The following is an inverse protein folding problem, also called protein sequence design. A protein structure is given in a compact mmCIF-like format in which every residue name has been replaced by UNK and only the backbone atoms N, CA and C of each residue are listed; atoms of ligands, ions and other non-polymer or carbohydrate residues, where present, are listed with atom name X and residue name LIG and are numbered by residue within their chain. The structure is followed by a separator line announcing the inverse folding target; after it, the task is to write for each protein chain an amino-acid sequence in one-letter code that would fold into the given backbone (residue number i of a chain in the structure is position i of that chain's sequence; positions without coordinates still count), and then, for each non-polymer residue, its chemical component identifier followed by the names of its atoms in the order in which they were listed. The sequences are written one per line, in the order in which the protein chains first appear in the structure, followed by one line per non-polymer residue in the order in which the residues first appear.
data_IF_524694035000
#
_entry.id   IF_524694035000
#
_cell.length_a   1.000
_cell.length_b   1.000
_cell.length_c   1.000
_cell.angle_alpha   90.00
_cell.angle_beta   90.00
_cell.angle_gamma   90.00
#
_symmetry.space_group_name_H-M   'P 1'
#
loop_
_entity.id
_entity.type
_entity.pdbx_description
1 polymer ?
#
# COMPACT_ATOMS: atom_id res chain seq x y z
N UNK A 1 7.86 -13.28 -8.05
CA UNK A 1 7.24 -11.98 -6.42
C UNK A 1 7.24 -10.53 -6.23
N UNK A 2 6.14 -10.22 -5.92
CA UNK A 2 6.08 -9.09 -5.63
C UNK A 2 6.52 -8.35 -4.43
N UNK A 3 7.16 -7.35 -4.17
CA UNK A 3 7.40 -7.01 -2.80
C UNK A 3 6.67 -5.55 -3.12
N UNK A 4 5.48 -5.52 -1.76
CA UNK A 4 4.36 -4.52 -1.40
C UNK A 4 5.16 -3.80 -0.49
N UNK A 5 5.24 -2.26 -0.92
CA UNK A 5 5.58 -1.63 0.55
C UNK A 5 4.52 -1.04 1.11
N UNK A 6 3.68 -1.36 2.11
CA UNK A 6 2.22 -1.02 2.40
C UNK A 6 2.34 -0.60 4.02
N UNK A 7 1.32 0.47 4.23
CA UNK A 7 1.00 1.43 5.80
C UNK A 7 0.36 2.39 5.97
N UNK A 8 0.14 2.80 6.74
CA UNK A 8 -0.70 4.63 6.87
C UNK A 8 0.06 5.35 6.36
N UNK A 9 -0.23 6.74 6.35
CA UNK A 9 0.71 7.33 5.82
C UNK A 9 1.42 8.07 6.81
N UNK A 10 2.56 8.94 6.43
CA UNK A 10 3.68 9.67 7.59
C UNK A 10 4.58 8.15 8.05
N UNK A 11 4.29 7.17 8.10
CA UNK A 11 5.13 6.02 8.72
C UNK A 11 6.35 6.03 7.77
N UNK A 12 6.82 6.91 6.87
CA UNK A 12 8.25 7.45 5.84
C UNK A 12 8.76 6.28 5.32
N UNK A 13 7.51 5.45 4.80
CA UNK A 13 7.76 4.59 3.38
C UNK A 13 8.54 5.47 2.12
N UNK A 14 8.52 6.55 1.48
CA UNK A 14 8.66 6.80 0.84
C UNK A 14 10.39 7.53 1.52
N UNK A 15 10.52 7.79 2.19
CA UNK A 15 11.74 7.94 2.39
C UNK A 15 12.77 7.02 3.07
N UNK A 16 12.19 5.86 3.17
CA UNK A 16 12.93 4.34 3.36
C UNK A 16 13.36 4.05 1.78
N UNK A 17 12.27 3.76 1.02
CA UNK A 17 12.41 3.49 -0.41
C UNK A 17 13.32 4.46 -0.78
N UNK A 18 13.45 5.84 -0.79
CA UNK A 18 14.87 6.85 -1.30
C UNK A 18 15.66 6.17 -0.71
N UNK A 19 15.96 6.52 0.56
CA UNK A 19 17.16 5.95 1.14
C UNK A 19 17.87 4.48 0.91
N UNK A 20 16.88 3.58 0.70
CA UNK A 20 17.57 2.41 0.56
C UNK A 20 18.27 2.41 -0.94
N UNK A 21 18.08 3.38 -1.57
CA UNK A 21 18.24 2.71 -3.29
C UNK A 21 17.71 2.20 -4.23
N UNK A 22 16.79 1.30 -3.59
CA UNK A 22 16.03 0.04 -4.08
C UNK A 22 14.94 1.24 -5.39
N UNK A 23 15.51 0.40 -6.74
CA UNK A 23 14.80 0.47 -7.47
C UNK A 23 13.10 0.51 -7.64
N UNK A 24 12.03 1.11 -7.45
CA UNK A 24 10.84 0.83 -6.81
C UNK A 24 10.02 1.15 -7.94
N UNK A 25 8.94 0.19 -8.22
CA UNK A 25 7.67 0.80 -9.39
C UNK A 25 6.91 2.15 -8.44
N UNK A 26 6.58 3.15 -9.20
CA UNK A 26 5.67 3.71 -8.51
C UNK A 26 4.66 4.33 -9.63
N UNK A 27 3.31 4.18 -9.54
CA UNK A 27 2.21 3.99 -10.55
C UNK A 27 2.72 6.14 -10.53
N UNK A 28 2.71 6.34 -12.02
CA UNK A 28 2.48 7.86 -12.22
C UNK A 28 0.85 8.44 -11.95
N UNK A 29 0.32 8.71 -10.80
CA UNK A 29 -0.93 8.80 -10.31
C UNK A 29 -1.27 10.28 -11.01
N UNK A 30 -0.44 11.49 -10.81
CA UNK A 30 -0.76 12.37 -11.24
C UNK A 30 -0.81 12.41 -12.42
N UNK A 31 0.24 12.32 -13.11
CA UNK A 31 0.15 12.22 -14.18
C UNK A 31 -0.96 11.42 -14.96
N UNK A 32 -1.55 10.56 -14.85
CA UNK A 32 -2.70 9.34 -14.97
C UNK A 32 -3.51 10.67 -14.73
N UNK A 33 -3.73 11.21 -13.83
CA UNK A 33 -5.29 12.17 -13.54
C UNK A 33 -4.97 13.18 -14.93
N UNK A 34 -4.48 13.80 -14.85
CA UNK A 34 -4.06 14.75 -15.99
C UNK A 34 -4.52 14.02 -17.26
N UNK A 35 -3.86 13.17 -17.61
CA UNK A 35 -3.91 12.59 -19.04
C UNK A 35 -5.59 11.63 -19.51
N UNK A 36 -6.03 11.22 -18.32
CA UNK A 36 -7.37 10.56 -17.92
C UNK A 36 -8.20 11.77 -17.68
N UNK A 37 -7.92 13.01 -17.73
CA UNK A 37 -9.07 13.89 -17.24
C UNK A 37 -10.03 13.23 -16.58
N UNK A 38 -9.47 12.88 -15.38
CA UNK A 38 -10.12 12.47 -13.79
C UNK A 38 -11.04 13.31 -13.07
N UNK A 39 -11.97 13.74 -13.39
CA UNK A 39 -12.57 15.08 -12.51
C UNK A 39 -13.25 14.68 -10.74
N UNK A 40 -13.11 13.53 -10.49
CA UNK A 40 -13.33 12.89 -9.33
C UNK A 40 -12.30 12.23 -8.42
N UNK A 41 -12.38 11.84 -7.58
CA UNK A 41 -11.60 10.73 -6.57
C UNK A 41 -11.69 9.84 -6.53
N UNK A 42 -13.32 9.58 -6.96
CA UNK A 42 -13.68 8.12 -6.85
C UNK A 42 -13.04 7.39 -8.17
N UNK A 43 -13.19 7.96 -9.05
CA UNK A 43 -13.04 7.60 -10.56
C UNK A 43 -11.32 7.38 -11.01
N UNK A 44 -10.62 8.65 -9.93
CA UNK A 44 -8.95 8.47 -10.24
C UNK A 44 -8.75 6.97 -9.38
N UNK A 45 -9.41 6.66 -8.29
CA UNK A 45 -8.89 5.82 -7.34
C UNK A 45 -9.09 4.86 -8.14
N UNK A 46 -10.48 4.22 -8.74
CA UNK A 46 -10.65 3.19 -9.55
C UNK A 46 -9.59 3.26 -10.84
N UNK A 47 -9.20 4.04 -11.43
CA UNK A 47 -7.87 3.74 -12.80
C UNK A 47 -6.58 3.50 -11.28
N UNK A 48 -6.41 4.04 -10.54
CA UNK A 48 -5.22 3.59 -10.02
C UNK A 48 -4.94 2.33 -9.18
N UNK A 49 -6.62 1.67 -8.82
CA UNK A 49 -6.38 0.10 -8.48
C UNK A 49 -6.46 -0.59 -9.75
N UNK A 50 -6.77 -0.26 -10.77
CA UNK A 50 -6.90 -1.09 -12.14
C UNK A 50 -5.66 -1.34 -12.78
N UNK A 51 -4.56 -0.45 -12.27
CA UNK A 51 -3.42 -0.18 -13.00
C UNK A 51 -2.60 -0.85 -12.53
N UNK A 52 -2.66 -1.13 -10.72
CA UNK A 52 -2.22 -2.12 -10.17
C UNK A 52 -2.77 -3.78 -10.02
N UNK A 53 -4.01 -3.71 -10.14
CA UNK A 53 -4.33 -5.24 -10.79
C UNK A 53 -3.89 -5.60 -12.52
N UNK A 54 -3.32 -4.93 -13.34
CA UNK A 54 -3.02 -5.10 -14.34
C UNK A 54 -1.54 -5.89 -13.57
N UNK A 55 -0.60 -4.90 -13.11
CA UNK A 55 0.54 -4.97 -12.39
C UNK A 55 0.85 -6.67 -11.93
N UNK A 56 0.06 -6.61 -10.90
CA UNK A 56 -0.10 -8.09 -10.66
C UNK A 56 -0.40 -9.45 -11.94
N UNK A 57 -1.86 -8.93 -12.19
CA UNK A 57 -2.00 -9.63 -13.74
C UNK A 57 -0.80 -10.13 -14.51
N UNK A 58 -0.25 -9.07 -14.74
CA UNK A 58 1.34 -9.41 -15.59
C UNK A 58 2.37 -9.90 -15.22
N UNK A 59 2.31 -9.82 -13.61
CA UNK A 59 3.41 -10.37 -12.66
C UNK A 59 3.05 -11.95 -12.95
N UNK A 60 2.03 -12.04 -12.70
CA UNK A 60 1.43 -13.75 -12.43
C UNK A 60 1.37 -14.34 -14.24
N UNK A 61 1.30 -13.45 -14.80
CA UNK A 61 1.40 -14.38 -16.66
C UNK A 61 3.04 -14.38 -16.83
N UNK A 62 4.20 -14.05 -15.89
CA UNK A 62 5.16 -13.87 -16.25
C UNK A 62 5.58 -13.11 -16.78
N UNK A 63 4.87 -11.86 -17.24
CA UNK A 63 5.48 -11.33 -18.28
C UNK A 63 6.81 -9.95 -17.39
N UNK A 64 6.32 -10.06 -16.01
CA UNK A 64 7.49 -8.87 -15.08
C UNK A 64 8.08 -9.64 -14.32
N UNK A 65 9.09 -9.70 -13.91
CA UNK A 65 10.00 -10.57 -12.82
C UNK A 65 9.73 -9.38 -11.55
N UNK A 66 10.55 -9.92 -10.47
CA UNK A 66 10.41 -9.51 -8.77
C UNK A 66 10.27 -7.79 -9.41
N UNK A 67 9.53 -7.67 -8.81
CA UNK A 67 9.32 -5.88 -8.35
C UNK A 67 8.92 -5.66 -6.79
N UNK A 68 9.51 -4.61 -6.85
CA UNK A 68 8.66 -3.38 -5.20
C UNK A 68 8.37 -2.26 -5.78
N UNK A 69 6.76 -2.57 -5.22
CA UNK A 69 6.02 -1.01 -5.47
C UNK A 69 5.55 -0.15 -4.05
N UNK A 70 6.13 1.04 -4.50
CA UNK A 70 5.79 2.10 -3.39
C UNK A 70 4.14 1.72 -3.50
N UNK A 71 3.51 1.58 -2.17
CA UNK A 71 1.79 1.14 -2.35
C UNK A 71 1.54 -0.11 -3.56
N UNK A 72 0.59 -1.08 -3.28
CA UNK A 72 -0.12 -2.16 -3.86
C UNK A 72 -1.38 -1.71 -3.95
N UNK A 73 -1.91 -2.60 -4.43
CA UNK A 73 -3.65 -3.29 -4.70
C UNK A 73 -4.40 -2.82 -3.11
N UNK A 74 -3.42 -3.07 -2.25
CA UNK A 74 -4.22 -2.79 -0.95
C UNK A 74 -4.49 -1.34 -0.47
N UNK A 75 -3.92 -0.79 -0.70
CA UNK A 75 -3.81 0.78 -0.65
C UNK A 75 -5.56 1.19 -1.46
N UNK A 76 -6.12 0.84 -2.15
CA UNK A 76 -7.05 1.01 -2.27
C UNK A 76 -8.31 0.58 -1.69
N UNK A 77 -8.10 -0.72 -0.86
CA UNK A 77 -9.01 -1.09 -0.32
C UNK A 77 -9.32 0.01 1.18
N UNK A 78 -8.17 -0.08 1.96
CA UNK A 78 -7.82 0.74 3.07
C UNK A 78 -8.36 2.60 2.41
N UNK A 79 -8.21 3.05 1.48
CA UNK A 79 -8.34 4.54 1.00
C UNK A 79 -9.91 4.69 0.98
N UNK A 80 -10.17 3.15 0.16
CA UNK A 80 -11.62 3.63 0.18
C UNK A 80 -12.80 3.60 0.97
N UNK A 81 -12.58 2.94 2.52
CA UNK A 81 -13.09 3.15 3.66
C UNK A 81 -13.20 4.62 4.05
N UNK A 82 -11.81 5.02 4.32
CA UNK A 82 -11.35 6.34 4.13
C UNK A 82 -12.26 7.45 4.04
N UNK A 83 -12.57 7.48 2.88
CA UNK A 83 -12.84 8.27 1.59
C UNK A 83 -14.53 8.08 1.66
N UNK A 84 -15.27 7.01 2.40
CA UNK A 84 -16.34 7.06 2.45
C UNK A 84 -17.32 6.14 0.73
N UNK A 85 -16.00 5.51 0.12
CA UNK A 85 -16.63 4.93 -1.24
C UNK A 85 -16.83 3.62 -1.10
N UNK A 86 -16.52 2.72 -0.23
CA UNK A 86 -17.61 1.66 0.55
C UNK A 86 -17.35 1.30 1.61
N UNK A 87 -17.87 0.23 2.11
CA UNK A 87 -18.06 0.04 3.33
C UNK A 87 -16.41 -0.81 4.09
N UNK A 88 -16.36 -0.84 4.85
CA UNK A 88 -15.05 -2.03 5.78
C UNK A 88 -15.49 -3.35 5.18
N UNK A 89 -17.07 -3.77 5.63
CA UNK A 89 -16.94 -4.90 4.98
C UNK A 89 -16.96 -5.25 3.59
N UNK A 90 -17.45 -4.63 2.47
CA UNK A 90 -16.85 -4.21 1.01
C UNK A 90 -15.35 -4.55 0.80
N UNK A 91 -14.36 -3.73 1.33
CA UNK A 91 -13.03 -3.76 1.81
C UNK A 91 -12.72 -5.36 2.01
N UNK A 92 -13.40 -6.25 3.36
CA UNK A 92 -12.83 -7.43 3.45
C UNK A 92 -13.10 -8.06 2.16
N UNK A 93 -14.59 -8.49 1.92
CA UNK A 93 -15.08 -8.97 0.90
C UNK A 93 -13.93 -8.83 -0.45
N UNK A 94 -14.01 -7.61 -0.66
CA UNK A 94 -12.78 -7.21 -1.90
C UNK A 94 -11.14 -8.27 -1.44
N UNK A 95 -10.94 -8.18 -0.36
CA UNK A 95 -9.55 -8.53 -0.20
C UNK A 95 -9.76 -10.24 0.01
N UNK A 96 -10.47 -10.51 0.36
CA UNK A 96 -11.13 -12.19 0.24
C UNK A 96 -10.98 -12.61 -1.26
N UNK A 97 -11.56 -11.64 -1.86
CA UNK A 97 -11.78 -12.37 -3.37
C UNK A 97 -10.49 -12.12 -4.21
N UNK A 98 -9.38 -10.87 -3.61
CA UNK A 98 -8.14 -11.10 -4.12
C UNK A 98 -7.58 -12.34 -3.72
N UNK A 99 -7.27 -12.53 -2.54
CA UNK A 99 -6.97 -13.81 -2.00
C UNK A 99 -7.38 -15.17 -2.99
N UNK A 100 -8.71 -15.50 -2.72
CA UNK A 100 -9.19 -16.82 -3.68
C UNK A 100 -8.81 -16.97 -5.03
N UNK A 101 -8.99 -15.27 -6.13
CA UNK A 101 -8.54 -15.80 -6.77
C UNK A 101 -6.85 -15.59 -7.12
N UNK A 102 -6.26 -15.55 -5.85
CA UNK A 102 -4.92 -15.62 -6.60
C UNK A 102 -3.77 -14.31 -7.04
N UNK A 103 -4.75 -13.19 -6.90
CA UNK A 103 -4.13 -11.67 -6.95
C UNK A 103 -3.02 -11.82 -6.26
N UNK A 104 -3.35 -11.66 -4.84
CA UNK A 104 -2.10 -11.72 -4.18
C UNK A 104 -2.26 -13.27 -3.31
N UNK A 105 -0.82 -13.41 -3.89
CA UNK A 105 -0.45 -15.22 -3.27
C UNK A 105 0.43 -14.96 -2.03
N UNK A 106 0.74 -16.00 -1.28
CA UNK A 106 1.83 -16.55 -0.74
C UNK A 106 3.27 -16.03 -0.80
N UNK A 107 3.55 -16.07 -1.92
CA UNK A 107 4.65 -15.76 -2.89
C UNK A 107 5.52 -14.52 -2.78
N UNK A 108 4.20 -13.30 -2.57
CA UNK A 108 4.26 -12.23 -2.68
C UNK A 108 4.95 -11.81 -1.48
N UNK A 109 5.62 -10.60 -1.00
CA UNK A 109 5.63 -10.36 0.39
C UNK A 109 5.34 -9.05 0.51
N UNK A 110 4.42 -8.80 1.40
CA UNK A 110 4.35 -7.40 2.17
C UNK A 110 5.02 -7.00 3.61
N UNK A 111 5.70 -5.91 3.07
CA UNK A 111 6.19 -4.87 4.08
C UNK A 111 5.20 -3.95 4.71
N UNK A 112 4.68 -4.37 5.95
CA UNK A 112 4.35 -3.73 6.72
C UNK A 112 4.58 -2.02 7.29
N UNK A 113 4.49 -1.04 6.90
CA UNK A 113 5.23 0.09 8.02
C UNK A 113 4.72 1.05 8.80
N UNK A 114 4.89 0.42 9.76
CA UNK A 114 4.22 1.50 11.40
C UNK A 114 5.47 2.18 11.55
N UNK A 115 5.43 3.12 12.36
CA UNK A 115 5.82 4.27 12.76
C UNK A 115 4.96 5.54 12.41
N UNK A 116 5.75 6.62 13.91
CA UNK A 116 4.98 7.75 13.83
C UNK A 116 6.20 9.29 13.59
N UNK A 117 6.11 9.48 12.42
CA UNK A 117 7.49 10.61 11.61
C UNK A 117 6.95 11.75 13.24
N UNK A 118 8.05 11.91 13.85
CA UNK A 118 8.32 13.02 14.94
C UNK A 118 8.02 14.79 14.05
N UNK A 119 8.23 15.09 13.23
CA UNK A 119 8.32 16.07 12.46
C UNK A 119 7.60 16.60 11.21
N UNK A 120 6.16 14.98 11.83
CA UNK A 120 5.30 15.42 10.28
C UNK A 120 3.63 15.54 10.61
N UNK A 121 3.50 15.34 12.07
CA UNK A 121 2.32 15.51 12.48
C UNK A 121 1.26 16.50 12.18
N UNK A 122 1.74 17.85 11.57
CA UNK A 122 1.03 18.67 11.41
C UNK A 122 1.30 18.61 9.64
N UNK A 123 1.20 18.21 8.84
CA UNK A 123 1.03 18.20 7.63
C UNK A 123 -0.25 18.48 7.63
N UNK A 124 -0.61 19.75 7.51
CA UNK A 124 -1.84 20.62 7.06
C UNK A 124 -2.86 20.25 6.08
N UNK A 125 -3.17 19.30 5.78
CA UNK A 125 -3.57 17.91 4.94
C UNK A 125 -5.06 18.02 6.14
N UNK A 126 -6.41 17.91 5.70
CA UNK A 126 -7.84 18.39 5.79
C UNK A 126 -8.05 16.69 6.48
N UNK A 127 -7.31 16.30 7.17
CA UNK A 127 -7.70 14.71 7.86
C UNK A 127 -7.49 15.03 9.63
N UNK A 128 -8.55 14.84 10.23
CA UNK A 128 -8.67 15.25 11.37
C UNK A 128 -8.02 13.67 12.19
N UNK A 129 -8.28 13.04 13.29
CA UNK A 129 -7.65 12.19 14.34
C UNK A 129 -8.28 10.91 13.92
N UNK A 130 -9.74 11.19 13.26
CA UNK A 130 -11.10 10.40 13.38
C UNK A 130 -10.30 9.22 11.72
N UNK A 131 -9.73 10.05 11.13
CA UNK A 131 -9.37 9.71 9.83
C UNK A 131 -8.19 8.93 9.87
N UNK A 132 -6.94 9.70 10.71
CA UNK A 132 -6.05 8.85 10.89
C UNK A 132 -6.06 7.46 11.58
N UNK A 133 -7.21 6.95 12.78
CA UNK A 133 -7.66 5.98 13.40
C UNK A 133 -8.37 5.09 12.59
N UNK A 134 -8.89 5.96 11.69
CA UNK A 134 -9.48 4.56 10.66
C UNK A 134 -8.84 4.15 9.62
N UNK A 135 -7.51 5.06 8.94
CA UNK A 135 -6.82 4.69 8.33
C UNK A 135 -5.92 3.32 9.21
N UNK A 136 -5.21 3.93 10.10
CA UNK A 136 -4.59 2.93 10.74
C UNK A 136 -5.82 1.21 11.20
N UNK A 137 -6.69 1.57 11.47
CA UNK A 137 -7.41 0.11 11.86
C UNK A 137 -7.72 -0.55 10.37
N UNK A 138 -7.77 0.24 9.39
CA UNK A 138 -8.10 -0.54 8.18
C UNK A 138 -6.82 -1.23 7.61
N UNK A 139 -5.84 -0.41 7.54
CA UNK A 139 -4.39 -1.25 7.23
C UNK A 139 -4.03 -2.59 8.14
N UNK A 140 -4.28 -2.30 9.82
CA UNK A 140 -4.24 -3.21 10.30
C UNK A 140 -5.18 -4.42 9.79
N UNK A 141 -6.35 -3.89 9.62
CA UNK A 141 -7.04 -5.31 9.42
C UNK A 141 -6.97 -6.19 8.06
N UNK A 142 -6.19 -5.59 7.26
CA UNK A 142 -6.20 -5.46 6.00
C UNK A 142 -4.66 -6.81 6.24
N UNK A 143 -3.87 -6.35 6.80
CA UNK A 143 -2.36 -7.07 7.34
C UNK A 143 -2.83 -7.96 8.37
N UNK A 144 -3.42 -8.15 9.19
CA UNK A 144 -3.46 -9.19 9.68
C UNK A 144 -4.42 -9.97 8.81
N UNK A 145 -5.01 -9.69 8.26
CA UNK A 145 -5.98 -11.10 7.27
C UNK A 145 -5.02 -11.59 5.80
N UNK A 146 -4.09 -10.86 5.78
CA UNK A 146 -3.44 -11.12 4.60
C UNK A 146 -2.43 -12.38 5.54
N UNK A 147 -1.75 -12.21 6.79
CA UNK A 147 -0.88 -12.82 7.46
C UNK A 147 -1.49 -13.90 8.13
N UNK A 148 -2.65 -13.71 8.43
CA UNK A 148 -4.05 -15.35 8.78
C UNK A 148 -4.15 -16.25 7.29
N UNK A 149 -3.95 -15.91 6.64
CA UNK A 149 -4.22 -16.75 5.13
C UNK A 149 -2.92 -16.54 3.90
N UNK A 150 -2.34 -16.20 3.96
CA UNK A 150 -0.81 -16.13 3.29
C UNK A 150 0.57 -16.75 4.25
N UNK A 151 0.46 -15.78 5.23
CA UNK A 151 1.65 -15.37 6.52
C UNK A 151 2.78 -14.76 5.68
N UNK A 152 2.49 -13.83 4.55
CA UNK A 152 3.60 -13.23 4.02
C UNK A 152 3.73 -11.53 4.28
N UNK A 153 2.85 -11.48 5.43
CA UNK A 153 3.19 -9.90 6.00
C UNK A 153 4.70 -9.75 6.77
N UNK A 154 5.40 -8.97 6.58
CA UNK A 154 6.26 -8.68 7.96
C UNK A 154 5.89 -7.01 8.41
N UNK A 155 5.67 -7.20 9.60
CA UNK A 155 5.73 -5.79 9.89
C UNK A 155 7.21 -4.81 10.62
N UNK A 156 7.42 -3.71 10.05
CA UNK A 156 8.17 -2.62 10.07
C UNK A 156 7.96 -1.43 10.84
N UNK A 157 8.81 -1.48 11.89
CA UNK A 157 8.26 -0.43 12.64
C UNK A 157 9.70 1.10 12.40
N UNK A 158 9.49 1.81 11.49
CA UNK A 158 10.10 3.02 11.29
C UNK A 158 10.95 3.87 12.78
N UNK A 159 11.59 3.83 12.86
CA UNK A 159 12.40 4.72 13.76
C UNK A 159 12.95 6.04 13.12
N UNK A 160 12.95 6.31 11.78
CA UNK A 160 13.03 7.34 11.58
C UNK A 160 15.06 7.82 11.98
N UNK A 161 15.54 6.86 11.71
CA UNK A 161 16.61 7.17 11.96
C UNK A 161 17.66 5.94 11.38
N UNK A 162 19.36 5.38 11.02
CA UNK A 162 19.77 4.97 9.65
C UNK A 162 19.84 3.97 9.77
N UNK A 163 19.73 3.39 11.31
CA UNK A 163 19.56 1.84 11.60
C UNK A 163 18.19 1.25 10.96
N UNK A 164 17.69 2.29 10.99
CA UNK A 164 15.97 1.64 10.47
C UNK A 164 15.74 1.54 8.80
N UNK A 165 16.70 2.54 8.37
CA UNK A 165 16.77 2.86 6.55
C UNK A 165 17.72 1.29 6.42
N UNK A 166 18.95 1.13 7.07
CA UNK A 166 19.61 -0.33 6.79
C UNK A 166 19.09 -1.57 6.94
N UNK A 167 18.20 -1.79 8.05
CA UNK A 167 17.01 -3.00 8.46
C UNK A 167 16.24 -3.30 7.55
N UNK A 168 15.53 -2.18 7.07
CA UNK A 168 14.73 -1.87 5.91
C UNK A 168 15.19 -2.27 4.72
N UNK A 169 16.79 -2.09 4.11
CA UNK A 169 17.36 -2.46 2.80
C UNK A 169 17.03 -4.20 3.01
N UNK A 170 17.29 -4.78 4.08
CA UNK A 170 17.73 -6.31 3.95
C UNK A 170 16.18 -6.93 3.56
N UNK A 171 15.53 -5.88 4.11
CA UNK A 171 14.21 -7.00 4.02
C UNK A 171 13.57 -6.96 2.52
N UNK A 172 14.12 -6.12 1.85
CA UNK A 172 13.47 -6.15 0.56
C UNK A 172 14.62 -7.33 -0.70
#
# INVERSE_FOLDING_TARGET
MITMIEGPRNTGKTHLLKESGIKVYKFPFAKWYDILELDDNKTAANAFGMGRLILHDLHNQGYIDNIVTDRSILSPLAWGVIENRMTEQDSHKLLMKMINQEIITADDKVIYVTGDNPNNRNRGDHWDLADQDLEDRMYYHIMETLDQYLGNVIEFENKFDKLSTALFTKLI
#
